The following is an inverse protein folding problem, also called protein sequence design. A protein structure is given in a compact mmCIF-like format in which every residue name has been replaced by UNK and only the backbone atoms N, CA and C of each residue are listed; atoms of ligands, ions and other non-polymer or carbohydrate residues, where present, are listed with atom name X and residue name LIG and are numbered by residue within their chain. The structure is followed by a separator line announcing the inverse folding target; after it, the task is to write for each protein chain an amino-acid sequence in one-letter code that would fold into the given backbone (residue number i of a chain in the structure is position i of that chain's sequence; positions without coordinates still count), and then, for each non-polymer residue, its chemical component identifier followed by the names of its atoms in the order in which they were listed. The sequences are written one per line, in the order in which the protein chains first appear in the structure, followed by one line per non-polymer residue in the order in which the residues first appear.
data_IF_658011870699
#
_entry.id   IF_658011870699
#
_cell.length_a   1.000
_cell.length_b   1.000
_cell.length_c   1.000
_cell.angle_alpha   90.00
_cell.angle_beta   90.00
_cell.angle_gamma   90.00
#
_symmetry.space_group_name_H-M   'P 1'
#
loop_
_entity.id
_entity.type
_entity.pdbx_description
1 polymer ?
#
# COMPACT_ATOMS: atom_id res chain seq x y z
N UNK A 1 -53.87 19.58 12.69
CA UNK A 1 -52.61 18.92 12.55
C UNK A 1 -52.40 19.34 10.49
N UNK A 2 -50.98 20.34 10.41
CA UNK A 2 -51.16 20.74 9.27
C UNK A 2 -50.43 19.20 8.24
N UNK A 3 -50.85 18.97 7.06
CA UNK A 3 -49.84 17.83 6.19
C UNK A 3 -48.92 18.29 5.37
N UNK A 4 -48.11 18.02 5.24
CA UNK A 4 -46.90 18.05 4.36
C UNK A 4 -47.11 17.67 3.26
N UNK A 5 -47.29 17.62 1.95
CA UNK A 5 -46.87 16.91 0.64
C UNK A 5 -45.66 16.73 0.17
N UNK A 6 -45.55 15.07 0.77
CA UNK A 6 -44.34 13.94 0.77
C UNK A 6 -43.96 13.73 -1.35
N UNK A 7 -42.87 14.54 -1.59
CA UNK A 7 -42.76 14.46 -3.10
C UNK A 7 -41.95 13.70 -3.48
N UNK A 8 -42.66 12.08 -3.79
CA UNK A 8 -41.62 11.08 -4.41
C UNK A 8 -40.51 11.59 -5.42
N UNK A 9 -39.63 12.03 -4.88
CA UNK A 9 -38.04 11.84 -5.59
C UNK A 9 -37.98 11.31 -6.27
N UNK A 10 -37.79 10.64 -7.91
CA UNK A 10 -37.29 9.60 -9.06
C UNK A 10 -36.38 9.48 -8.44
N UNK A 11 -36.00 8.14 -8.24
CA UNK A 11 -34.43 7.24 -8.13
C UNK A 11 -33.79 7.57 -9.20
N UNK A 12 -32.86 8.90 -8.89
CA UNK A 12 -31.46 9.24 -10.12
C UNK A 12 -30.90 7.81 -10.27
N UNK A 13 -30.93 7.47 -11.46
CA UNK A 13 -30.08 5.98 -11.83
C UNK A 13 -28.23 6.54 -11.51
N UNK A 14 -27.96 5.76 -10.11
CA UNK A 14 -26.23 6.44 -10.18
C UNK A 14 -25.64 5.30 -10.98
N UNK A 15 -24.67 5.72 -12.01
CA UNK A 15 -23.82 4.80 -12.39
C UNK A 15 -23.51 3.62 -11.90
N UNK A 16 -23.35 2.32 -11.73
CA UNK A 16 -22.61 1.13 -10.99
C UNK A 16 -21.31 2.00 -10.41
N UNK A 17 -21.49 2.13 -9.46
CA UNK A 17 -19.64 2.24 -9.12
C UNK A 17 -19.20 0.73 -8.95
N UNK A 18 -18.11 0.38 -9.81
CA UNK A 18 -17.25 -0.74 -9.78
C UNK A 18 -16.69 -1.06 -8.35
N UNK A 19 -17.36 -2.18 -8.12
CA UNK A 19 -16.61 -2.30 -6.84
C UNK A 19 -15.26 -3.08 -7.05
N UNK A 20 -14.15 -2.96 -6.66
CA UNK A 20 -12.54 -3.49 -6.56
C UNK A 20 -13.04 -4.53 -6.14
N UNK A 21 -13.13 -5.49 -7.09
CA UNK A 21 -13.15 -7.36 -6.21
C UNK A 21 -11.44 -7.52 -6.59
N UNK A 22 -10.83 -7.44 -5.35
CA UNK A 22 -9.41 -7.28 -4.99
C UNK A 22 -9.56 -9.11 -4.34
N UNK A 23 -9.69 -10.32 -5.58
CA UNK A 23 -9.02 -11.62 -5.71
C UNK A 23 -7.81 -11.47 -4.89
N UNK A 24 -7.64 -12.26 -3.88
CA UNK A 24 -6.34 -12.46 -3.18
C UNK A 24 -5.72 -13.80 -4.16
N UNK A 25 -5.17 -13.58 -5.62
CA UNK A 25 -4.07 -14.75 -5.77
C UNK A 25 -3.35 -15.31 -4.63
N UNK A 26 -3.27 -15.92 -4.03
CA UNK A 26 -2.32 -16.85 -3.72
C UNK A 26 -1.58 -18.37 -4.40
N UNK A 27 -0.34 -17.58 -4.85
CA UNK A 27 -0.14 -18.45 -5.86
C UNK A 27 1.31 -19.07 -4.99
N UNK A 28 0.94 -20.71 -4.80
CA UNK A 28 2.09 -21.45 -4.03
C UNK A 28 3.48 -21.62 -4.76
N UNK A 29 4.30 -20.66 -4.11
CA UNK A 29 5.67 -20.80 -4.26
C UNK A 29 6.22 -22.05 -3.86
N UNK A 30 6.66 -23.14 -4.73
CA UNK A 30 7.55 -24.08 -3.87
C UNK A 30 9.49 -23.56 -4.26
N UNK A 31 9.06 -23.66 -3.26
CA UNK A 31 10.97 -23.14 -3.40
C UNK A 31 11.84 -24.63 -2.41
N UNK A 32 13.29 -24.93 -3.21
CA UNK A 32 13.74 -26.01 -3.43
C UNK A 32 14.71 -24.91 -2.52
N UNK A 33 15.08 -26.20 -1.37
CA UNK A 33 16.30 -26.25 -0.53
C UNK A 33 17.58 -25.18 -0.27
N UNK A 34 16.95 -24.20 0.09
CA UNK A 34 18.12 -23.09 1.22
C UNK A 34 17.07 -22.34 2.04
N UNK A 35 17.75 -21.77 3.47
CA UNK A 35 17.42 -21.64 4.46
C UNK A 35 15.94 -20.93 4.39
N UNK A 36 14.78 -21.55 4.75
CA UNK A 36 13.17 -20.75 4.09
C UNK A 36 13.09 -19.58 5.07
N UNK A 37 13.61 -19.18 6.22
CA UNK A 37 13.62 -17.86 6.72
C UNK A 37 13.95 -16.45 6.20
N UNK A 38 15.22 -16.75 5.52
CA UNK A 38 16.01 -15.73 4.47
C UNK A 38 15.09 -15.92 3.13
N UNK A 39 14.79 -16.92 2.74
CA UNK A 39 13.83 -16.72 1.52
C UNK A 39 12.69 -15.85 1.77
N UNK A 40 11.95 -16.70 3.02
CA UNK A 40 10.87 -15.61 2.77
C UNK A 40 10.72 -14.27 3.09
N UNK A 41 11.92 -13.72 4.04
CA UNK A 41 11.77 -12.18 4.52
C UNK A 41 12.18 -11.49 3.08
N UNK A 42 13.29 -11.93 2.12
CA UNK A 42 13.56 -11.37 0.66
C UNK A 42 12.34 -11.15 -0.04
N UNK A 43 11.43 -12.05 -0.07
CA UNK A 43 10.00 -12.55 -0.99
C UNK A 43 8.75 -11.74 -0.12
N UNK A 44 8.66 -11.52 0.70
CA UNK A 44 8.53 -10.03 2.14
C UNK A 44 8.69 -8.94 1.16
N UNK A 45 9.56 -8.82 1.86
CA UNK A 45 10.34 -7.82 1.26
C UNK A 45 9.82 -7.09 -0.46
N UNK A 46 10.49 -7.78 -1.57
CA UNK A 46 9.92 -7.28 -2.93
C UNK A 46 8.72 -7.47 -2.83
N UNK A 47 7.57 -8.64 -2.54
CA UNK A 47 6.10 -8.28 -2.99
C UNK A 47 5.66 -7.07 -1.73
N UNK A 48 6.37 -6.53 -0.57
CA UNK A 48 6.06 -4.91 -0.70
C UNK A 48 6.94 -4.21 -1.54
N UNK A 49 7.51 -3.79 -1.57
CA UNK A 49 7.59 -3.38 -2.87
C UNK A 49 7.39 -2.89 -4.16
N UNK A 50 6.87 -4.45 -4.19
CA UNK A 50 6.14 -4.44 -5.65
C UNK A 50 4.93 -3.46 -5.99
N UNK A 51 4.05 -3.76 -4.10
CA UNK A 51 2.76 -3.34 -4.14
C UNK A 51 2.71 -1.67 -3.89
N UNK A 52 3.42 -1.26 -3.31
CA UNK A 52 3.75 0.17 -2.59
C UNK A 52 4.02 1.17 -3.95
N UNK A 53 5.20 0.13 -4.81
CA UNK A 53 5.38 1.21 -6.08
C UNK A 53 4.07 0.95 -7.17
N UNK A 54 3.07 0.62 -6.72
CA UNK A 54 1.57 -0.19 -7.70
C UNK A 54 0.85 1.52 -7.21
N UNK A 55 1.11 1.39 -5.79
CA UNK A 55 -0.06 2.61 -5.24
C UNK A 55 0.47 4.00 -5.57
N UNK A 56 1.69 4.10 -5.09
CA UNK A 56 2.68 5.75 -5.97
C UNK A 56 1.98 5.85 -7.30
N UNK A 57 2.24 4.82 -8.31
CA UNK A 57 2.16 4.79 -9.86
C UNK A 57 0.64 5.52 -9.75
N UNK A 58 -0.44 4.94 -8.90
CA UNK A 58 -1.52 4.60 -9.61
C UNK A 58 -2.41 6.08 -8.53
N UNK A 59 -1.63 6.54 -7.60
CA UNK A 59 -2.00 7.85 -6.58
C UNK A 59 -1.93 8.85 -7.39
N UNK A 60 -0.33 8.72 -7.76
CA UNK A 60 0.10 10.10 -8.40
C UNK A 60 0.20 10.46 -10.08
N UNK A 61 -0.25 9.20 -11.05
CA UNK A 61 -0.55 9.18 -11.99
C UNK A 61 0.91 9.14 -12.91
N UNK A 62 1.90 8.67 -12.36
CA UNK A 62 3.48 8.54 -13.09
C UNK A 62 3.51 6.99 -13.28
N UNK A 63 4.20 6.87 -14.08
CA UNK A 63 5.15 5.72 -14.38
C UNK A 63 5.02 4.60 -13.43
N UNK A 64 5.07 3.50 -14.10
CA UNK A 64 5.58 2.38 -12.66
C UNK A 64 7.36 2.01 -12.10
N UNK A 65 7.75 2.28 -13.35
CA UNK A 65 9.23 2.67 -13.30
C UNK A 65 9.55 3.67 -12.12
N UNK A 66 9.33 4.82 -12.56
CA UNK A 66 9.07 6.34 -11.79
C UNK A 66 8.83 5.87 -10.17
N UNK A 67 7.91 4.92 -10.23
CA UNK A 67 7.67 4.67 -8.60
C UNK A 67 8.46 3.29 -7.71
N UNK A 68 8.87 2.95 -8.88
CA UNK A 68 10.22 1.93 -8.08
C UNK A 68 11.13 2.86 -7.45
N UNK A 69 11.77 3.58 -8.59
CA UNK A 69 12.59 4.47 -8.08
C UNK A 69 12.72 5.39 -6.42
N UNK A 70 11.47 5.52 -6.35
CA UNK A 70 10.46 6.38 -4.91
C UNK A 70 10.79 5.77 -4.09
N UNK A 71 9.70 4.45 -4.39
CA UNK A 71 9.86 3.51 -3.68
C UNK A 71 11.24 2.93 -2.81
N UNK A 72 12.54 2.35 -3.79
CA UNK A 72 13.69 2.18 -3.39
C UNK A 72 14.19 3.53 -2.60
N UNK A 73 14.02 4.51 -3.04
CA UNK A 73 14.60 6.03 -2.24
C UNK A 73 14.43 6.04 -0.84
N UNK A 74 12.46 5.47 -0.84
CA UNK A 74 12.12 5.53 0.83
C UNK A 74 12.27 4.46 1.41
N UNK A 75 12.70 3.53 1.40
CA UNK A 75 12.83 2.47 1.52
C UNK A 75 14.29 1.83 2.19
N UNK A 76 15.46 2.65 1.46
CA UNK A 76 16.83 2.34 1.52
C UNK A 76 17.21 2.91 3.46
N UNK A 77 17.56 2.12 3.60
CA UNK A 77 18.01 1.73 5.18
C UNK A 77 18.61 3.85 5.41
N UNK A 78 18.16 4.05 6.52
CA UNK A 78 17.92 5.57 6.94
C UNK A 78 19.72 5.66 8.15
N UNK A 79 20.17 6.39 7.71
CA UNK A 79 20.85 6.67 8.44
C UNK A 79 20.91 6.91 10.15
N UNK A 80 21.47 5.79 11.07
CA UNK A 80 21.27 6.09 12.41
C UNK A 80 21.43 7.44 13.11
N UNK A 81 20.90 8.77 13.47
CA UNK A 81 21.03 9.52 14.28
C UNK A 81 22.44 9.00 15.54
N UNK A 82 23.68 10.10 15.18
CA UNK A 82 25.12 9.91 16.26
C UNK A 82 24.35 10.50 17.39
N UNK A 83 23.25 10.87 18.06
CA UNK A 83 22.58 11.57 19.26
C UNK A 83 21.18 11.37 19.08
N UNK A 84 21.14 10.48 20.60
CA UNK A 84 19.86 10.01 21.19
C UNK A 84 19.54 10.72 22.14
N UNK A 85 18.21 11.02 22.30
CA UNK A 85 17.10 11.82 23.01
C UNK A 85 18.04 11.37 24.88
N UNK A 86 18.09 10.06 25.19
CA UNK A 86 18.60 9.86 26.20
C UNK A 86 20.12 10.38 26.46
N UNK A 87 20.88 10.98 25.66
CA UNK A 87 22.04 10.91 25.64
C UNK A 87 21.82 12.76 26.48
N UNK A 88 21.01 13.49 26.41
CA UNK A 88 20.83 14.67 26.46
C UNK A 88 20.93 15.09 28.09
N UNK A 89 20.17 14.21 28.69
CA UNK A 89 20.07 14.38 30.51
C UNK A 89 20.74 13.68 31.24
N UNK A 90 21.90 12.76 30.52
CA UNK A 90 23.34 12.57 31.22
C UNK A 90 24.50 13.38 31.74
N UNK A 91 24.22 14.92 31.90
CA UNK A 91 25.00 15.93 32.33
C UNK A 91 24.48 16.54 33.72
#
# INVERSE_FOLDING_TARGET
MPQFPYSAASAASNPPKAQPSVALQVTPVYSSSSDPLSESTAQIISAYRNRYASYLAASFNISLEAAQLETDFQLAPRRASQFSEADAYRS
#
